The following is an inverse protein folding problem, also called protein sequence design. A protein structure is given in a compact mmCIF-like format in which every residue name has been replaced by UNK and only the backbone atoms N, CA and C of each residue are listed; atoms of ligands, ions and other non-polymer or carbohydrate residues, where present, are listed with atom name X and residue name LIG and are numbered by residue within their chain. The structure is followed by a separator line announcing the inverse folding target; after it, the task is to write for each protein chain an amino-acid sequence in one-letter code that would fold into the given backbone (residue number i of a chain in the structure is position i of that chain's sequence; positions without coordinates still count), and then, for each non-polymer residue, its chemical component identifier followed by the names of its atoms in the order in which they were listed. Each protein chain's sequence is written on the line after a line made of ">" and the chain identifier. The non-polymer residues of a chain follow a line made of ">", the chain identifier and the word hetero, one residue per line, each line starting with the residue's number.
data_IF_427511320626
#
_entry.id   IF_427511320626
#
_cell.length_a   1.000
_cell.length_b   1.000
_cell.length_c   1.000
_cell.angle_alpha   90.00
_cell.angle_beta   90.00
_cell.angle_gamma   90.00
#
_symmetry.space_group_name_H-M   'P 1'
#
loop_
_entity.id
_entity.type
_entity.pdbx_description
1 polymer ?
#
# COMPACT_ATOMS: atom_id res chain seq x y z
N UNK A 1 -17.85 23.66 5.55
CA UNK A 1 -17.87 22.74 3.96
C UNK A 1 -16.62 22.99 3.59
N UNK A 2 -16.85 22.63 2.14
CA UNK A 2 -15.20 21.99 1.28
C UNK A 2 -15.05 23.56 0.79
N UNK A 3 -13.71 23.77 1.08
CA UNK A 3 -13.09 25.18 0.58
C UNK A 3 -12.99 25.28 -0.99
N UNK A 4 -12.29 26.32 -1.42
CA UNK A 4 -12.47 26.72 -3.27
C UNK A 4 -10.92 26.70 -2.92
N UNK A 5 -10.07 26.52 -4.42
CA UNK A 5 -8.54 26.94 -4.76
C UNK A 5 -9.21 27.78 -6.12
N UNK A 6 -8.72 28.41 -6.93
CA UNK A 6 -9.13 29.02 -7.79
C UNK A 6 -7.32 29.39 -8.33
N UNK A 7 -7.08 28.43 -9.59
CA UNK A 7 -5.82 28.29 -10.34
C UNK A 7 -6.28 28.89 -11.77
N UNK A 8 -7.05 29.54 -12.35
CA UNK A 8 -7.45 30.03 -13.21
C UNK A 8 -6.86 31.51 -13.30
N UNK A 9 -6.24 31.58 -15.01
CA UNK A 9 -5.05 32.65 -15.07
C UNK A 9 -3.80 32.04 -14.83
N UNK A 10 -3.50 31.18 -13.68
CA UNK A 10 -1.85 30.97 -13.15
C UNK A 10 -1.17 29.59 -13.54
N UNK A 11 -0.53 29.98 -14.37
CA UNK A 11 0.51 29.25 -14.40
C UNK A 11 1.77 28.46 -13.29
N UNK A 12 1.09 27.48 -12.43
CA UNK A 12 2.20 27.25 -11.84
C UNK A 12 3.25 26.10 -11.41
N UNK A 13 4.54 26.10 -10.81
CA UNK A 13 4.90 24.53 -10.64
C UNK A 13 3.99 23.65 -9.60
N UNK A 14 4.92 22.78 -10.12
CA UNK A 14 4.60 21.61 -9.18
C UNK A 14 4.77 21.50 -7.95
N UNK A 15 5.88 22.51 -6.98
CA UNK A 15 5.72 22.82 -5.55
C UNK A 15 4.56 24.16 -5.32
N UNK A 16 4.29 25.08 -6.49
CA UNK A 16 2.76 25.57 -5.96
C UNK A 16 1.58 25.30 -5.81
N UNK A 17 1.54 24.17 -6.59
CA UNK A 17 0.03 23.34 -6.91
C UNK A 17 0.13 22.55 -5.60
N UNK A 18 1.22 21.98 -5.17
CA UNK A 18 1.16 21.36 -3.71
C UNK A 18 0.73 22.06 -2.46
N UNK A 19 1.26 23.30 -2.84
CA UNK A 19 1.35 24.19 -1.17
C UNK A 19 -0.49 24.67 -0.73
N UNK A 20 -1.03 25.09 -2.69
CA UNK A 20 -2.03 25.16 -2.51
C UNK A 20 -3.32 24.57 -1.87
N UNK A 21 -2.69 23.00 -2.16
CA UNK A 21 -3.39 21.85 -2.14
C UNK A 21 -2.65 21.27 -0.86
N UNK A 22 -2.92 21.71 -0.03
CA UNK A 22 -2.11 20.72 1.45
C UNK A 22 -2.81 19.36 1.79
N UNK A 23 -1.82 18.59 1.74
CA UNK A 23 -2.39 17.21 2.62
C UNK A 23 -2.29 17.68 4.49
N UNK A 24 -3.50 16.79 4.94
CA UNK A 24 -3.08 16.68 6.31
C UNK A 24 -2.01 16.08 7.17
N UNK A 25 -1.34 16.75 7.85
CA UNK A 25 0.32 16.68 8.45
C UNK A 25 -0.38 15.59 9.81
N UNK A 26 0.79 14.39 9.12
CA UNK A 26 0.91 13.71 10.27
C UNK A 26 2.33 13.75 11.10
N UNK A 27 2.21 13.75 12.17
CA UNK A 27 3.74 14.42 12.85
C UNK A 27 4.37 12.82 12.98
N UNK A 28 4.21 12.30 11.86
CA UNK A 28 5.44 10.60 12.19
C UNK A 28 6.43 10.85 13.04
N UNK A 29 7.28 11.79 13.12
CA UNK A 29 8.26 12.15 13.89
C UNK A 29 7.94 12.14 15.17
N UNK A 30 6.89 12.43 15.89
CA UNK A 30 6.23 12.30 17.12
C UNK A 30 5.83 10.88 17.38
N UNK A 31 4.95 10.37 16.65
CA UNK A 31 4.85 9.12 16.32
C UNK A 31 5.88 8.15 16.39
N UNK A 32 6.91 8.06 15.82
CA UNK A 32 8.04 7.23 16.09
C UNK A 32 8.67 7.85 17.66
N UNK A 33 8.83 8.67 18.26
CA UNK A 33 9.18 8.44 19.37
C UNK A 33 8.27 7.90 20.48
N UNK A 34 6.55 7.96 20.25
CA UNK A 34 5.93 7.10 21.22
C UNK A 34 5.98 5.79 21.17
N UNK A 35 6.71 5.04 19.88
CA UNK A 35 6.11 3.99 19.62
C UNK A 35 8.06 2.91 20.14
N UNK A 36 8.49 3.99 20.00
CA UNK A 36 9.97 3.16 20.62
C UNK A 36 9.87 2.84 21.84
N UNK A 37 9.41 2.73 22.80
CA UNK A 37 9.61 1.95 24.19
C UNK A 37 8.61 0.95 23.96
N UNK A 38 8.13 0.69 23.05
CA UNK A 38 6.77 -0.36 22.26
C UNK A 38 7.76 -1.64 21.58
N UNK A 39 8.33 -0.81 20.49
CA UNK A 39 9.66 -1.48 19.75
C UNK A 39 10.74 -2.07 20.92
N UNK A 40 10.62 -1.61 21.85
CA UNK A 40 11.87 -2.57 22.50
C UNK A 40 11.32 -3.48 23.40
N UNK A 41 10.35 -3.05 23.73
CA UNK A 41 9.05 -4.17 25.03
C UNK A 41 9.41 -5.53 23.84
N UNK A 42 8.37 -5.43 22.50
CA UNK A 42 8.54 -6.69 21.71
C UNK A 42 9.82 -7.06 21.16
N UNK A 43 11.08 -6.58 21.27
CA UNK A 43 12.00 -6.84 20.59
C UNK A 43 12.29 -7.90 22.22
N UNK A 44 12.49 -7.41 22.93
CA UNK A 44 13.17 -8.04 24.20
C UNK A 44 12.22 -8.66 25.08
N UNK A 45 10.84 -8.79 24.91
CA UNK A 45 10.08 -9.63 25.88
C UNK A 45 9.73 -10.79 25.27
N UNK A 46 8.00 -11.05 25.78
CA UNK A 46 7.90 -12.40 25.53
C UNK A 46 6.28 -12.17 25.81
N UNK A 47 5.51 -13.38 25.40
CA UNK A 47 3.88 -13.23 24.70
C UNK A 47 3.18 -12.89 25.57
N UNK A 48 3.72 -12.36 27.34
CA UNK A 48 2.95 -11.55 28.25
C UNK A 48 2.93 -9.91 28.08
N UNK A 49 3.96 -10.00 27.27
CA UNK A 49 4.38 -8.03 27.24
C UNK A 49 3.34 -8.02 25.85
N UNK A 50 3.32 -8.78 25.00
CA UNK A 50 2.12 -8.40 23.47
C UNK A 50 0.70 -8.61 24.46
N UNK A 51 0.49 -9.36 25.46
CA UNK A 51 -0.96 -9.64 26.00
C UNK A 51 -1.07 -8.56 26.68
N UNK A 52 -0.12 -7.55 27.28
CA UNK A 52 0.10 -6.53 28.33
C UNK A 52 -0.32 -5.40 27.21
N UNK A 53 0.18 -5.29 26.04
CA UNK A 53 -0.16 -4.04 25.18
C UNK A 53 -1.00 -4.01 24.63
N UNK A 54 -1.68 -5.23 24.31
CA UNK A 54 -3.13 -5.19 23.50
C UNK A 54 -3.83 -4.93 24.68
N UNK A 55 -3.94 -5.38 25.62
CA UNK A 55 -4.73 -4.96 27.03
C UNK A 55 -4.81 -2.85 27.37
N UNK A 56 -3.37 -2.74 26.87
CA UNK A 56 -3.68 -1.29 27.41
C UNK A 56 -3.60 -0.56 26.03
N UNK A 57 -3.55 -0.92 24.63
CA UNK A 57 -4.14 -0.10 23.61
C UNK A 57 -5.21 -0.40 22.90
N UNK A 58 -5.70 -1.83 22.64
CA UNK A 58 -6.96 -2.59 22.64
C UNK A 58 -7.77 -2.99 23.35
N UNK A 59 -8.02 -2.67 24.46
CA UNK A 59 -8.42 -2.74 25.69
C UNK A 59 -9.23 -3.86 26.41
N UNK A 60 -8.12 -5.33 25.63
CA UNK A 60 -8.95 -6.91 25.73
C UNK A 60 -7.37 -7.29 25.95
N UNK A 61 -7.25 -8.12 26.93
CA UNK A 61 -6.01 -9.31 26.97
C UNK A 61 -6.74 -10.91 26.47
N UNK A 62 -6.02 -10.88 25.14
CA UNK A 62 -6.25 -12.18 24.58
C UNK A 62 -6.09 -13.68 25.00
N UNK A 63 -6.45 -14.97 25.08
CA UNK A 63 -5.94 -15.58 26.05
C UNK A 63 -4.61 -16.18 25.11
N UNK A 64 -4.73 -15.59 24.10
CA UNK A 64 -3.27 -16.20 23.23
C UNK A 64 -3.15 -15.22 22.06
N UNK A 65 -1.77 -14.41 22.28
CA UNK A 65 -1.38 -13.90 20.56
C UNK A 65 -1.78 -14.83 19.48
N UNK A 66 -1.05 -16.01 19.18
CA UNK A 66 -1.90 -17.07 18.06
C UNK A 66 -2.75 -17.29 18.84
N UNK A 67 -3.68 -17.24 16.97
CA UNK A 67 -5.42 -17.11 16.83
C UNK A 67 -5.25 -18.76 16.73
N UNK A 68 -5.91 -19.49 17.53
CA UNK A 68 -6.12 -21.19 17.02
C UNK A 68 -6.82 -21.24 16.11
N UNK A 69 -6.54 -22.64 15.43
CA UNK A 69 -7.00 -22.80 13.80
C UNK A 69 -8.57 -23.41 13.96
N UNK A 70 -9.08 -23.91 15.27
CA UNK A 70 -10.75 -23.55 15.67
C UNK A 70 -11.27 -22.17 15.59
N UNK A 71 -10.62 -21.32 15.55
CA UNK A 71 -11.19 -20.00 15.50
C UNK A 71 -11.29 -19.91 14.32
N UNK A 72 -10.39 -20.04 12.92
CA UNK A 72 -10.25 -19.84 12.27
C UNK A 72 -11.54 -20.79 11.45
N UNK A 73 -11.65 -21.94 11.43
CA UNK A 73 -12.15 -23.17 11.43
C UNK A 73 -13.91 -22.25 11.46
N UNK A 74 -14.22 -22.16 12.79
CA UNK A 74 -15.36 -21.51 12.92
C UNK A 74 -16.03 -20.58 12.28
N UNK A 75 -14.45 -19.26 12.51
CA UNK A 75 -15.36 -17.99 11.44
C UNK A 75 -15.72 -18.32 10.06
N UNK A 76 -14.86 -19.14 9.46
CA UNK A 76 -15.50 -19.89 8.14
C UNK A 76 -16.65 -20.59 7.94
N UNK A 77 -17.04 -21.40 8.98
CA UNK A 77 -18.33 -21.93 9.09
C UNK A 77 -19.16 -21.10 9.64
N UNK A 78 -19.24 -20.35 9.95
CA UNK A 78 -20.19 -19.40 10.16
C UNK A 78 -20.58 -17.92 9.43
N UNK A 79 -19.81 -17.60 8.53
CA UNK A 79 -19.44 -16.97 7.78
C UNK A 79 -21.12 -16.27 7.15
N UNK A 80 -21.65 -15.60 7.12
CA UNK A 80 -22.67 -14.55 5.91
C UNK A 80 -22.70 -15.53 4.61
N UNK A 81 -23.65 -16.28 4.12
CA UNK A 81 -23.28 -16.77 2.60
C UNK A 81 -23.10 -15.69 1.80
N UNK A 82 -23.77 -14.85 1.32
CA UNK A 82 -23.70 -13.52 0.65
C UNK A 82 -22.45 -12.81 0.99
N UNK A 83 -21.78 -12.56 1.80
CA UNK A 83 -20.62 -12.03 2.42
C UNK A 83 -19.25 -13.20 1.63
N UNK A 84 -19.68 -14.60 1.91
CA UNK A 84 -18.96 -15.50 1.38
C UNK A 84 -18.56 -15.41 -0.27
N UNK A 85 -20.01 -15.11 -0.77
CA UNK A 85 -19.75 -15.24 -2.52
C UNK A 85 -19.19 -14.10 -2.81
N UNK A 86 -19.48 -13.09 -1.87
CA UNK A 86 -18.80 -11.67 -2.82
C UNK A 86 -16.93 -11.74 -2.03
N UNK A 87 -16.82 -12.14 -1.11
CA UNK A 87 -15.28 -12.52 -1.21
C UNK A 87 -14.57 -13.27 -2.32
N UNK A 88 -15.68 -14.43 -2.15
CA UNK A 88 -15.07 -15.43 -3.06
C UNK A 88 -14.85 -14.70 -4.78
N UNK A 89 -15.84 -14.18 -5.61
CA UNK A 89 -15.84 -13.33 -6.54
C UNK A 89 -14.34 -12.14 -6.80
N UNK A 90 -14.10 -11.29 -5.63
CA UNK A 90 -13.01 -10.81 -5.35
C UNK A 90 -11.52 -11.40 -5.35
N UNK A 91 -11.92 -12.15 -4.45
CA UNK A 91 -10.40 -13.26 -4.83
C UNK A 91 -10.71 -13.35 -5.73
N UNK A 92 -11.51 -14.31 -6.76
CA UNK A 92 -10.97 -14.55 -8.55
C UNK A 92 -10.87 -13.59 -9.11
N UNK A 93 -11.19 -12.11 -9.59
CA UNK A 93 -10.62 -11.40 -9.75
C UNK A 93 -9.28 -10.99 -9.45
N UNK A 94 -8.73 -10.86 -8.18
CA UNK A 94 -7.75 -10.61 -7.55
C UNK A 94 -6.46 -11.28 -8.40
N UNK A 95 -6.99 -12.64 -8.19
CA UNK A 95 -5.98 -13.52 -8.78
C UNK A 95 -5.96 -13.44 -10.14
N UNK A 96 -7.03 -13.28 -10.78
CA UNK A 96 -6.39 -12.94 -12.27
C UNK A 96 -5.63 -11.72 -12.74
N UNK A 97 -5.89 -10.97 -11.93
CA UNK A 97 -5.12 -9.61 -12.14
C UNK A 97 -3.38 -9.73 -11.85
N UNK A 98 -3.89 -10.19 -10.51
CA UNK A 98 -1.72 -10.46 -10.20
C UNK A 98 -1.26 -11.88 -10.80
N UNK A 99 -1.92 -12.28 -11.45
CA UNK A 99 -1.67 -13.03 -12.01
C UNK A 99 -0.35 -13.23 -13.07
N UNK A 100 -1.25 -11.70 -13.81
CA UNK A 100 -0.48 -11.16 -15.14
C UNK A 100 0.59 -10.44 -14.92
N UNK A 101 0.76 -10.11 -13.20
CA UNK A 101 1.67 -9.18 -13.02
C UNK A 101 3.21 -10.26 -13.06
N UNK A 102 3.25 -11.44 -12.84
CA UNK A 102 4.42 -12.40 -12.75
C UNK A 102 5.39 -12.38 -13.50
N UNK A 103 6.40 -11.34 -13.46
CA UNK A 103 7.40 -11.57 -14.35
C UNK A 103 8.67 -12.97 -14.44
N UNK A 104 8.95 -12.50 -15.62
CA UNK A 104 9.56 -14.10 -15.93
C UNK A 104 11.02 -13.62 -16.18
N UNK A 105 11.93 -14.27 -15.38
CA UNK A 105 13.41 -14.36 -15.83
C UNK A 105 14.22 -13.81 -16.96
N UNK A 106 15.00 -12.61 -17.27
CA UNK A 106 15.73 -12.60 -18.27
C UNK A 106 16.92 -12.63 -18.02
N UNK A 107 17.34 -13.34 -19.29
CA UNK A 107 18.51 -13.73 -19.43
C UNK A 107 19.26 -12.73 -20.86
N UNK A 108 20.16 -12.31 -20.80
CA UNK A 108 21.54 -11.15 -21.61
C UNK A 108 22.95 -12.01 -21.38
N UNK A 109 22.64 -12.29 -22.80
CA UNK A 109 24.24 -12.19 -23.60
C UNK A 109 25.01 -11.49 -23.77
N UNK A 110 26.15 -10.72 -22.57
CA UNK A 110 26.63 -9.70 -23.22
C UNK A 110 28.03 -10.12 -23.84
N UNK A 111 28.26 -10.68 -23.86
CA UNK A 111 29.41 -11.52 -24.92
C UNK A 111 29.41 -12.90 -25.29
N UNK A 112 29.53 -13.60 -26.31
CA UNK A 112 29.54 -14.87 -26.52
C UNK A 112 30.22 -15.33 -25.47
N UNK A 113 29.44 -16.34 -24.59
CA UNK A 113 30.16 -17.00 -23.37
C UNK A 113 30.40 -16.53 -22.02
N UNK A 114 29.27 -15.67 -22.19
CA UNK A 114 29.05 -13.93 -21.45
C UNK A 114 27.85 -14.05 -21.17
N UNK A 115 27.49 -14.06 -20.14
CA UNK A 115 25.83 -14.49 -19.84
C UNK A 115 25.32 -13.24 -18.44
N UNK A 116 24.58 -13.06 -18.29
CA UNK A 116 23.87 -12.27 -16.94
C UNK A 116 22.49 -12.40 -17.03
N UNK A 117 21.71 -13.36 -16.22
CA UNK A 117 20.12 -13.90 -15.52
C UNK A 117 20.08 -13.26 -14.53
N UNK A 118 18.58 -12.23 -14.79
CA UNK A 118 18.09 -11.43 -13.64
C UNK A 118 16.79 -12.81 -13.72
N UNK A 119 17.05 -13.11 -11.90
CA UNK A 119 16.01 -13.79 -11.98
C UNK A 119 15.32 -13.45 -10.48
N UNK A 120 13.72 -13.70 -10.39
CA UNK A 120 12.69 -13.37 -9.75
C UNK A 120 12.54 -14.12 -8.80
N UNK A 121 13.21 -13.97 -7.27
CA UNK A 121 13.24 -14.91 -6.44
C UNK A 121 11.94 -14.12 -5.53
N UNK A 122 10.88 -14.93 -4.70
CA UNK A 122 10.18 -14.32 -3.74
C UNK A 122 10.99 -14.25 -2.20
N UNK A 123 10.27 -13.00 -1.28
CA UNK A 123 10.78 -13.23 0.23
C UNK A 123 10.75 -14.43 0.38
N UNK A 124 11.24 -14.87 1.87
CA UNK A 124 11.07 -16.58 2.27
C UNK A 124 9.40 -16.56 3.21
N UNK A 125 9.43 -14.95 3.88
CA UNK A 125 8.23 -14.93 4.70
C UNK A 125 7.81 -13.23 5.11
N UNK A 126 6.78 -13.35 4.82
CA UNK A 126 5.85 -12.21 5.14
C UNK A 126 5.07 -12.14 6.26
N UNK A 127 4.97 -11.21 6.92
CA UNK A 127 4.22 -10.15 7.57
C UNK A 127 3.18 -9.43 6.87
N UNK A 128 1.40 -9.91 7.19
CA UNK A 128 0.63 -9.15 6.71
C UNK A 128 -0.24 -8.60 7.82
N UNK A 129 0.00 -6.97 7.89
CA UNK A 129 -1.05 -6.03 8.64
C UNK A 129 -2.05 -5.83 8.27
N UNK A 130 -3.68 -6.43 8.73
CA UNK A 130 -4.71 -6.05 8.45
C UNK A 130 -5.56 -5.26 9.52
N UNK A 131 -5.75 -3.91 9.31
CA UNK A 131 -5.92 -3.04 10.26
C UNK A 131 -7.49 -3.69 10.87
N UNK A 132 -7.72 -3.14 12.16
CA UNK A 132 -9.28 -3.65 12.79
C UNK A 132 -9.32 -2.31 13.73
N UNK A 133 -10.75 -2.31 14.49
CA UNK A 133 -11.35 -1.03 15.56
C UNK A 133 -12.76 -0.80 14.65
N UNK A 134 -12.21 0.57 14.25
CA UNK A 134 -14.00 1.00 14.01
C UNK A 134 -14.46 0.41 12.61
N UNK A 135 -13.54 0.35 11.71
CA UNK A 135 -13.55 -0.62 10.79
C UNK A 135 -13.22 -2.11 10.70
N UNK A 136 -14.19 -2.79 9.58
CA UNK A 136 -13.55 -4.39 9.09
C UNK A 136 -12.80 -4.14 8.21
N UNK A 137 -11.98 -5.01 7.82
CA UNK A 137 -11.29 -5.13 6.80
C UNK A 137 -10.90 -6.11 5.74
N UNK A 138 -11.97 -7.24 5.58
CA UNK A 138 -11.29 -7.95 4.99
C UNK A 138 -11.23 -8.42 3.53
N UNK A 139 -11.01 -7.12 2.59
CA UNK A 139 -10.55 -6.91 1.68
C UNK A 139 -9.23 -6.45 1.83
N UNK A 140 -8.65 -6.29 3.47
CA UNK A 140 -7.13 -5.86 3.42
C UNK A 140 -6.32 -7.15 3.49
N UNK A 141 -7.32 -7.97 4.02
CA UNK A 141 -6.60 -9.50 3.69
C UNK A 141 -6.41 -9.94 2.37
N UNK A 142 -7.47 -10.00 1.63
CA UNK A 142 -7.09 -10.33 0.16
C UNK A 142 -6.03 -9.74 -0.44
N UNK A 143 -6.30 -8.29 -0.49
CA UNK A 143 -5.09 -7.48 -0.93
C UNK A 143 -3.60 -7.62 -0.63
N UNK A 144 -3.52 -8.73 0.13
CA UNK A 144 -2.23 -8.56 0.86
C UNK A 144 -1.87 -9.67 0.68
N UNK A 145 -2.42 -10.86 0.77
CA UNK A 145 -2.34 -12.61 1.18
C UNK A 145 -2.46 -13.05 -0.54
N UNK A 146 -3.41 -12.37 -1.42
CA UNK A 146 -3.41 -12.74 -3.16
C UNK A 146 -1.85 -12.40 -3.71
N UNK A 147 -1.20 -11.28 -3.38
CA UNK A 147 0.06 -11.09 -4.81
C UNK A 147 1.28 -11.84 -3.49
N UNK A 148 1.32 -11.65 -2.23
CA UNK A 148 2.22 -12.81 -1.74
C UNK A 148 1.96 -14.31 -2.16
N UNK A 149 0.79 -14.76 -2.22
CA UNK A 149 0.60 -16.12 -3.06
C UNK A 149 1.16 -16.01 -4.26
N UNK A 150 0.68 -15.13 -5.49
CA UNK A 150 1.33 -15.41 -6.66
C UNK A 150 2.54 -15.38 -6.47
N UNK A 151 3.12 -14.95 -5.86
CA UNK A 151 4.22 -14.49 -5.72
C UNK A 151 5.22 -15.64 -5.21
N UNK A 152 4.43 -16.57 -4.63
CA UNK A 152 5.28 -18.04 -4.37
C UNK A 152 6.03 -17.68 -3.28
N UNK A 153 6.01 -16.89 -1.87
CA UNK A 153 6.39 -16.07 -0.92
C UNK A 153 5.41 -17.57 -0.18
N UNK A 154 6.88 -18.36 0.61
CA UNK A 154 6.63 -19.50 1.35
C UNK A 154 5.81 -19.87 2.82
N UNK A 155 6.17 -18.59 3.45
CA UNK A 155 5.65 -18.23 4.39
C UNK A 155 4.71 -17.31 5.00
N UNK A 156 3.31 -17.21 5.04
CA UNK A 156 2.63 -16.03 5.04
C UNK A 156 1.80 -16.04 6.52
N UNK A 157 2.06 -14.90 7.35
CA UNK A 157 1.64 -14.45 8.25
C UNK A 157 0.63 -13.22 8.48
N UNK A 158 0.02 -13.01 9.37
CA UNK A 158 -1.28 -12.23 9.07
C UNK A 158 -1.49 -11.57 10.40
N UNK A 159 -1.09 -10.47 10.95
CA UNK A 159 -1.50 -9.56 12.38
C UNK A 159 -2.95 -8.96 12.00
N UNK A 160 -3.77 -8.65 12.59
CA UNK A 160 -4.88 -8.13 13.18
C UNK A 160 -4.95 -7.69 14.52
N UNK A 161 -5.56 -6.49 14.87
CA UNK A 161 -6.01 -6.02 16.35
C UNK A 161 -7.04 -7.40 17.19
N UNK A 162 -6.54 -7.37 18.49
CA UNK A 162 -7.32 -8.37 19.11
C UNK A 162 -8.76 -7.14 19.36
N UNK A 163 -10.19 -8.25 19.33
CA UNK A 163 -11.15 -7.14 19.76
C UNK A 163 -12.19 -7.57 21.25
N UNK A 164 -12.88 -6.56 22.04
CA UNK A 164 -13.21 -7.43 23.16
C UNK A 164 -15.03 -7.92 22.82
N UNK A 165 -15.33 -7.32 21.83
CA UNK A 165 -16.39 -8.24 21.21
C UNK A 165 -16.79 -9.47 20.88
N UNK A 166 -15.37 -10.04 20.39
CA UNK A 166 -14.83 -11.01 20.20
C UNK A 166 -13.81 -12.18 21.27
N UNK A 167 -13.97 -11.96 22.06
CA UNK A 167 -12.88 -12.67 23.18
C UNK A 167 -11.55 -12.58 23.00
N UNK A 168 -11.06 -11.00 22.43
CA UNK A 168 -10.03 -10.56 22.18
C UNK A 168 -9.34 -11.24 20.84
N UNK A 169 -9.91 -11.89 20.25
CA UNK A 169 -9.68 -12.26 18.28
C UNK A 169 -10.00 -10.86 17.98
N UNK A 170 -9.36 -11.41 16.57
CA UNK A 170 -9.38 -10.41 15.63
C UNK A 170 -11.21 -10.75 15.18
N UNK A 171 -11.80 -9.50 14.34
CA UNK A 171 -13.01 -9.94 13.86
C UNK A 171 -13.25 -11.21 13.00
N UNK A 172 -14.36 -11.70 13.64
CA UNK A 172 -14.52 -12.68 12.63
C UNK A 172 -14.48 -12.95 10.95
N UNK A 173 -14.97 -11.88 10.00
CA UNK A 173 -14.91 -11.86 9.24
C UNK A 173 -13.40 -11.91 8.38
N UNK A 174 -12.67 -10.88 9.51
CA UNK A 174 -10.99 -11.43 8.90
C UNK A 174 -10.17 -12.40 9.17
N UNK A 175 -10.90 -13.48 10.04
CA UNK A 175 -10.27 -14.59 10.21
C UNK A 175 -11.49 -15.94 9.25
N UNK A 176 -11.94 -15.31 8.99
CA UNK A 176 -13.04 -16.23 8.19
C UNK A 176 -12.27 -16.01 6.77
N UNK A 177 -11.81 -14.50 6.16
CA UNK A 177 -11.07 -14.64 5.19
C UNK A 177 -9.84 -15.06 4.73
N UNK A 178 -8.89 -14.96 5.87
CA UNK A 178 -7.74 -16.04 6.51
C UNK A 178 -7.95 -17.60 5.99
N UNK A 179 -8.92 -18.04 6.68
CA UNK A 179 -9.32 -19.02 6.11
C UNK A 179 -9.68 -19.57 4.85
N UNK A 180 -10.61 -18.55 3.99
CA UNK A 180 -10.84 -18.99 2.64
C UNK A 180 -9.42 -18.52 1.58
N UNK A 181 -8.35 -18.37 2.10
CA UNK A 181 -7.71 -17.59 1.61
C UNK A 181 -6.00 -19.07 2.04
N UNK A 182 -6.33 -19.91 2.93
CA UNK A 182 -5.73 -20.77 3.26
C UNK A 182 -4.57 -20.16 4.60
N UNK A 183 -4.34 -19.45 5.18
CA UNK A 183 -4.08 -18.76 6.04
C UNK A 183 -3.81 -19.21 7.09
N UNK A 184 -3.00 -20.10 7.56
CA UNK A 184 -3.16 -20.79 9.53
C UNK A 184 -2.06 -19.94 10.50
N UNK A 185 -1.51 -19.15 9.90
CA UNK A 185 -0.73 -18.25 10.68
C UNK A 185 -1.31 -16.62 10.74
N UNK A 186 -2.03 -16.72 11.93
CA UNK A 186 -2.26 -15.45 12.25
C UNK A 186 -2.54 -15.16 13.76
N UNK A 187 -2.30 -13.74 13.86
CA UNK A 187 -2.35 -13.41 15.23
C UNK A 187 -2.91 -12.11 15.65
N UNK A 188 -3.48 -12.35 16.90
CA UNK A 188 -4.29 -11.09 17.68
C UNK A 188 -3.17 -10.24 17.91
N UNK A 189 -2.96 -9.16 17.52
CA UNK A 189 -1.90 -8.23 17.79
C UNK A 189 -1.88 -6.95 16.94
N UNK A 190 -2.11 -5.74 17.30
CA UNK A 190 -2.33 -4.45 16.01
C UNK A 190 -1.04 -3.37 16.60
N UNK A 191 -1.63 -2.37 15.87
CA UNK A 191 -0.61 -1.09 16.18
C UNK A 191 1.07 -1.67 15.77
N UNK A 192 1.71 -0.44 16.49
CA UNK A 192 3.30 -0.58 16.32
C UNK A 192 3.78 -2.14 16.75
N UNK A 193 3.77 -2.52 17.95
CA UNK A 193 3.89 -4.24 18.22
C UNK A 193 3.46 -5.12 17.27
N UNK A 194 2.34 -5.40 16.36
CA UNK A 194 2.17 -6.15 15.49
C UNK A 194 3.47 -6.05 14.38
N UNK A 195 4.08 -4.63 13.75
CA UNK A 195 5.51 -4.51 12.53
C UNK A 195 6.63 -5.38 14.06
N UNK A 196 6.38 -4.84 15.13
CA UNK A 196 7.70 -5.15 15.47
C UNK A 196 7.41 -6.52 16.16
N UNK A 197 6.63 -7.25 16.16
CA UNK A 197 6.56 -8.56 16.29
C UNK A 197 7.23 -9.33 15.30
N UNK A 198 6.77 -9.06 13.86
CA UNK A 198 6.73 -9.35 12.70
C UNK A 198 8.34 -9.23 12.13
N UNK A 199 8.96 -7.80 12.68
CA UNK A 199 10.35 -7.20 12.45
C UNK A 199 11.61 -8.39 13.66
N UNK A 200 11.03 -8.78 14.47
CA UNK A 200 12.02 -9.27 14.72
C UNK A 200 11.73 -10.52 15.82
N UNK A 201 10.82 -11.15 15.11
CA UNK A 201 10.30 -12.23 15.91
C UNK A 201 9.84 -12.59 17.50
N UNK A 202 9.67 -13.60 17.49
CA UNK A 202 9.47 -13.84 19.08
C UNK A 202 9.37 -15.36 19.39
N UNK A 203 10.39 -15.60 20.74
CA UNK A 203 10.69 -17.27 20.13
C UNK A 203 9.92 -17.71 21.15
N UNK A 204 9.06 -19.24 20.61
CA UNK A 204 7.97 -20.08 20.47
C UNK A 204 6.87 -19.59 20.14
N UNK A 205 6.50 -18.07 19.68
CA UNK A 205 5.63 -17.53 19.18
C UNK A 205 5.77 -16.77 17.49
N UNK A 206 6.13 -16.30 17.37
CA UNK A 206 6.17 -16.04 16.00
C UNK A 206 7.82 -16.08 15.07
N UNK A 207 8.33 -16.40 14.36
CA UNK A 207 9.48 -16.49 13.16
C UNK A 207 9.16 -14.88 12.96
N UNK A 208 10.47 -14.24 12.72
CA UNK A 208 10.62 -12.88 12.18
C UNK A 208 10.47 -13.27 10.93
N UNK A 209 10.12 -12.00 9.84
CA UNK A 209 9.58 -11.79 8.45
C UNK A 209 10.66 -10.89 8.02
N UNK A 210 10.66 -11.42 5.89
CA UNK A 210 11.76 -10.55 5.27
C UNK A 210 11.42 -9.18 5.01
N UNK A 211 9.41 -9.19 5.30
CA UNK A 211 8.98 -7.92 4.30
C UNK A 211 7.41 -8.16 5.27
N UNK A 212 7.25 -6.71 5.45
CA UNK A 212 5.89 -6.56 5.93
C UNK A 212 5.41 -5.74 5.52
N UNK A 213 3.73 -5.71 4.71
CA UNK A 213 3.01 -5.21 4.22
C UNK A 213 1.77 -4.70 4.56
N UNK A 214 1.12 -3.85 4.45
CA UNK A 214 -0.32 -3.37 4.89
C UNK A 214 -0.73 -2.10 5.11
N UNK A 215 -1.69 -1.68 5.27
CA UNK A 215 -1.93 -0.27 5.61
C UNK A 215 -2.12 -0.42 6.91
N UNK A 216 -2.10 1.13 8.02
CA UNK A 216 -2.39 1.46 9.07
C UNK A 216 -2.61 2.11 9.36
N UNK A 217 -2.51 2.94 10.72
CA UNK A 217 -2.52 4.01 11.58
C UNK A 217 -1.15 5.00 11.46
N UNK A 218 -0.96 5.93 12.19
CA UNK A 218 0.25 6.83 12.35
C UNK A 218 1.14 5.80 12.86
N UNK A 219 0.77 4.80 14.01
CA UNK A 219 1.88 4.42 15.01
C UNK A 219 2.36 2.95 14.13
N UNK A 220 1.24 2.32 13.12
CA UNK A 220 1.82 1.60 12.16
C UNK A 220 2.80 2.04 10.89
N UNK A 221 2.49 2.97 10.48
CA UNK A 221 3.57 3.86 9.71
C UNK A 221 4.75 4.32 10.27
N UNK A 222 4.88 4.82 11.56
CA UNK A 222 5.99 4.83 11.97
C UNK A 222 6.31 3.96 12.69
N UNK A 223 6.25 2.71 12.88
CA UNK A 223 6.88 1.86 13.26
C UNK A 223 7.61 0.92 12.07
N UNK A 224 6.61 1.00 10.55
CA UNK A 224 7.91 0.83 9.73
C UNK A 224 8.65 1.13 9.20
N UNK A 225 8.46 2.91 9.64
CA UNK A 225 10.01 3.66 9.28
C UNK A 225 10.79 3.38 10.47
N UNK A 226 10.36 3.57 11.30
CA UNK A 226 11.51 3.24 12.50
C UNK A 226 12.39 1.31 12.18
N UNK A 227 11.50 0.60 11.80
CA UNK A 227 12.19 -0.43 11.61
C UNK A 227 12.74 -0.92 9.83
N UNK A 228 12.84 -0.05 8.98
CA UNK A 228 13.41 0.16 7.42
C UNK A 228 14.52 -0.32 8.13
N UNK A 229 15.31 -1.41 7.19
CA UNK A 229 16.55 -1.82 7.38
C UNK A 229 16.50 -2.98 8.33
N UNK A 230 15.87 -3.38 9.12
CA UNK A 230 15.41 -4.40 10.28
C UNK A 230 14.19 -5.57 9.47
N UNK A 231 13.52 -4.73 9.01
CA UNK A 231 12.60 -5.64 8.00
C UNK A 231 12.12 -4.85 6.33
N UNK A 232 11.97 -5.47 5.64
CA UNK A 232 11.83 -4.80 4.13
C UNK A 232 10.32 -4.64 4.82
N UNK A 233 9.95 -3.40 4.00
CA UNK A 233 8.36 -2.52 4.33
C UNK A 233 7.59 -2.55 2.78
N UNK A 234 6.52 -2.51 2.42
CA UNK A 234 5.75 -1.74 1.79
C UNK A 234 6.06 -0.64 1.01
N UNK A 235 4.95 0.54 1.90
CA UNK A 235 4.90 1.89 1.86
C UNK A 235 4.70 2.30 3.01
N UNK A 236 5.22 3.61 3.34
CA UNK A 236 4.60 4.41 4.42
C UNK A 236 2.92 4.70 3.90
N UNK A 237 2.33 4.39 4.74
CA UNK A 237 1.13 5.01 4.59
C UNK A 237 0.54 6.03 5.26
N UNK A 238 0.51 7.19 4.72
CA UNK A 238 -0.78 8.25 5.06
C UNK A 238 -1.95 8.15 5.02
N UNK A 239 -2.84 9.72 5.09
CA UNK A 239 -4.12 9.59 5.33
C UNK A 239 -4.25 9.34 3.79
N UNK A 240 -5.98 8.76 3.68
CA UNK A 240 -6.27 8.11 2.40
C UNK A 240 -6.72 8.99 1.58
N UNK A 241 -6.95 9.37 0.21
CA UNK A 241 -6.82 10.31 -0.49
C UNK A 241 -7.98 10.32 -1.67
N UNK A 242 -8.67 11.18 -2.62
CA UNK A 242 -8.80 10.88 -3.75
C UNK A 242 -8.82 12.23 -4.29
N UNK A 243 -8.50 12.10 -5.83
CA UNK A 243 -8.28 13.75 -6.55
C UNK A 243 -9.45 12.83 -7.41
N UNK A 244 -10.36 13.62 -7.87
CA UNK A 244 -11.12 13.90 -9.13
C UNK A 244 -10.89 14.75 -10.04
N UNK A 245 -10.40 14.52 -11.40
CA UNK A 245 -10.52 15.31 -13.02
C UNK A 245 -11.91 15.43 -13.44
N UNK A 246 -12.63 16.50 -13.35
CA UNK A 246 -13.76 15.91 -14.04
C UNK A 246 -14.50 17.51 -14.65
N UNK A 247 -14.62 17.23 -15.94
CA UNK A 247 -15.64 18.07 -16.76
C UNK A 247 -17.05 18.31 -16.72
N UNK A 248 -17.51 19.17 -17.24
CA UNK A 248 -19.10 19.78 -17.79
C UNK A 248 -19.78 18.25 -17.83
N UNK A 249 -18.92 17.60 -18.28
CA UNK A 249 -19.99 16.44 -18.76
C UNK A 249 -20.32 15.35 -17.32
N UNK A 250 -19.50 15.55 -16.52
CA UNK A 250 -19.43 14.76 -15.41
C UNK A 250 -21.05 15.07 -14.47
N UNK A 251 -21.46 13.67 -13.93
CA UNK A 251 -22.90 13.73 -12.86
C UNK A 251 -22.53 14.44 -11.55
N UNK A 252 -22.70 15.52 -11.26
CA UNK A 252 -22.52 16.22 -9.79
C UNK A 252 -22.76 15.26 -8.44
N UNK A 253 -23.87 14.41 -8.65
CA UNK A 253 -24.19 13.50 -7.56
C UNK A 253 -23.25 12.33 -7.47
N UNK A 254 -22.94 11.99 -8.67
CA UNK A 254 -21.96 10.71 -8.63
C UNK A 254 -20.52 11.21 -7.80
N UNK A 255 -19.98 12.71 -8.22
CA UNK A 255 -18.58 13.22 -7.82
C UNK A 255 -18.66 13.44 -6.18
N UNK A 256 -19.82 13.55 -5.75
CA UNK A 256 -20.68 14.06 -4.60
C UNK A 256 -19.87 13.21 -3.78
N UNK A 257 -20.76 11.67 -4.54
CA UNK A 257 -20.86 10.69 -3.59
C UNK A 257 -19.78 9.31 -3.77
N UNK A 258 -18.59 10.03 -4.60
CA UNK A 258 -17.23 9.56 -4.56
C UNK A 258 -16.30 10.24 -3.53
N UNK A 259 -16.64 11.74 -3.14
CA UNK A 259 -15.90 12.59 -2.30
C UNK A 259 -16.38 12.07 -1.24
N UNK A 260 -17.40 11.73 -0.47
CA UNK A 260 -18.27 10.74 0.67
C UNK A 260 -17.76 10.11 0.68
N UNK A 261 -18.20 9.04 0.04
CA UNK A 261 -16.88 7.77 0.15
C UNK A 261 -15.50 7.88 0.84
N UNK A 262 -14.48 8.60 0.51
CA UNK A 262 -13.25 8.51 0.23
C UNK A 262 -13.53 9.42 2.14
N UNK A 263 -14.43 10.77 2.19
CA UNK A 263 -14.34 11.40 3.51
C UNK A 263 -15.19 10.56 4.78
N UNK A 264 -15.63 9.46 4.62
CA UNK A 264 -15.72 8.30 5.49
C UNK A 264 -14.75 7.33 6.40
N UNK A 265 -13.72 7.39 5.62
CA UNK A 265 -13.11 6.84 6.32
C UNK A 265 -12.34 7.33 7.21
N UNK A 266 -11.45 8.75 7.41
CA UNK A 266 -10.95 9.09 8.37
C UNK A 266 -11.32 11.13 8.51
N UNK A 267 -11.21 10.97 9.83
CA UNK A 267 -11.68 13.11 9.62
C UNK A 267 -10.22 13.46 9.06
N UNK A 268 -9.27 12.98 8.77
CA UNK A 268 -8.12 13.10 8.21
C UNK A 268 -7.84 13.31 6.58
N UNK A 269 -8.89 12.16 6.32
CA UNK A 269 -9.06 11.76 4.71
C UNK A 269 -9.49 13.21 3.83
N UNK A 270 -8.78 12.82 2.36
CA UNK A 270 -8.36 14.16 1.66
C UNK A 270 -9.44 14.05 0.63
N UNK A 271 -10.50 14.75 0.31
CA UNK A 271 -10.82 14.85 -0.80
C UNK A 271 -10.98 15.99 -1.51
N UNK A 272 -10.71 15.64 -3.25
CA UNK A 272 -10.41 16.84 -4.31
C UNK A 272 -11.28 16.47 -5.16
N UNK A 273 -11.99 17.56 -5.87
CA UNK A 273 -12.28 18.00 -7.07
C UNK A 273 -11.67 19.30 -7.73
N UNK A 274 -10.96 18.41 -8.96
CA UNK A 274 -10.19 19.37 -10.04
C UNK A 274 -11.28 19.61 -11.26
N UNK A 275 -11.86 20.55 -11.58
CA UNK A 275 -12.54 20.78 -12.44
C UNK A 275 -12.31 22.37 -13.19
N UNK A 276 -12.68 22.38 -14.39
CA UNK A 276 -12.72 23.34 -15.60
C UNK A 276 -14.24 24.27 -15.77
N UNK A 277 -15.60 23.70 -14.70
CA UNK A 277 -16.56 24.03 -14.61
C UNK A 277 -17.00 24.38 -13.34
N UNK A 278 -17.07 26.04 -13.23
CA UNK A 278 -17.76 26.42 -12.17
C UNK A 278 -19.00 25.72 -11.64
N UNK A 279 -20.17 25.60 -12.81
CA UNK A 279 -21.40 25.35 -13.12
C UNK A 279 -21.01 23.55 -11.98
N UNK A 280 -20.55 22.99 -12.36
CA UNK A 280 -20.06 21.31 -11.83
C UNK A 280 -19.72 21.74 -9.99
N UNK A 281 -18.87 22.47 -9.94
CA UNK A 281 -18.51 22.47 -8.81
C UNK A 281 -19.64 23.07 -7.99
N UNK A 282 -20.67 23.64 -8.33
CA UNK A 282 -21.67 25.02 -7.52
C UNK A 282 -22.79 23.44 -7.28
N UNK A 283 -22.70 22.48 -8.45
CA UNK A 283 -23.72 21.43 -8.29
C UNK A 283 -23.32 20.34 -7.36
N UNK A 284 -21.58 20.20 -7.41
CA UNK A 284 -21.36 19.14 -6.23
C UNK A 284 -21.70 20.01 -4.75
N UNK A 285 -21.45 20.81 -4.73
CA UNK A 285 -21.22 21.62 -3.09
C UNK A 285 -23.03 21.42 -2.81
N UNK A 286 -23.87 21.80 -4.00
CA UNK A 286 -25.34 21.53 -3.70
C UNK A 286 -25.69 20.04 -3.18
N UNK A 287 -24.65 18.81 -3.72
CA UNK A 287 -25.03 17.83 -3.72
C UNK A 287 -24.62 17.12 -2.03
N UNK A 288 -23.16 17.66 -2.22
CA UNK A 288 -22.40 17.83 -0.54
C UNK A 288 -23.29 17.58 0.12
N UNK A 289 -23.91 18.82 0.40
CA UNK A 289 -24.99 19.26 1.24
C UNK A 289 -26.06 18.41 1.72
N UNK A 290 -27.26 17.67 0.91
CA UNK A 290 -27.88 16.96 0.76
C UNK A 290 -27.52 15.77 1.22
N UNK A 291 -26.60 15.20 0.35
CA UNK A 291 -26.32 13.33 0.77
C UNK A 291 -25.01 13.27 1.99
N UNK A 292 -24.42 14.18 2.81
CA UNK A 292 -23.95 14.10 3.96
C UNK A 292 -24.58 14.20 5.17
N UNK A 293 -26.14 14.98 4.86
CA UNK A 293 -27.04 14.80 5.62
C UNK A 293 -27.50 13.62 5.84
N UNK A 294 -27.66 13.10 5.08
CA UNK A 294 -28.13 11.68 5.31
C UNK A 294 -27.61 10.85 5.48
N UNK A 295 -26.07 10.90 6.10
CA UNK A 295 -25.28 9.21 5.75
C UNK A 295 -24.72 8.82 7.67
N UNK A 296 -24.74 7.85 7.78
CA UNK A 296 -24.49 7.38 8.76
C UNK A 296 -23.54 8.10 9.46
N UNK A 297 -22.13 8.42 9.06
CA UNK A 297 -20.93 9.19 9.67
C UNK A 297 -21.22 10.61 9.24
N UNK A 298 -22.31 10.81 9.40
CA UNK A 298 -22.58 12.43 8.53
C UNK A 298 -20.98 13.55 9.43
N UNK A 299 -20.96 13.15 10.94
CA UNK A 299 -20.12 14.34 11.70
C UNK A 299 -18.58 13.99 11.02
N UNK A 300 -18.24 12.79 10.88
CA UNK A 300 -16.73 12.41 10.43
C UNK A 300 -16.51 13.01 8.82
N UNK A 301 -17.59 12.57 8.15
CA UNK A 301 -17.47 13.10 6.80
C UNK A 301 -17.39 14.28 6.42
N UNK A 302 -18.17 15.19 7.69
CA UNK A 302 -18.22 16.96 7.36
C UNK A 302 -16.92 16.91 7.85
N UNK A 303 -16.34 16.99 9.24
CA UNK A 303 -14.86 17.36 9.78
C UNK A 303 -13.85 17.23 8.56
N UNK A 304 -13.95 15.68 7.69
CA UNK A 304 -13.12 15.38 6.25
C UNK A 304 -13.01 16.93 5.55
N UNK A 305 -14.43 16.62 5.10
CA UNK A 305 -14.78 17.85 3.99
C UNK A 305 -14.29 19.64 4.63
N UNK A 306 -14.06 19.65 5.51
CA UNK A 306 -13.70 21.28 6.11
C UNK A 306 -12.44 21.45 6.15
N UNK A 307 -11.85 20.18 6.32
CA UNK A 307 -10.07 20.04 6.72
C UNK A 307 -9.74 20.91 5.57
N UNK A 308 -8.39 21.48 6.09
CA UNK A 308 -7.77 22.15 4.92
C UNK A 308 -7.21 21.43 3.50
N UNK A 309 -7.28 19.95 3.91
CA UNK A 309 -6.39 18.68 2.99
C UNK A 309 -7.83 18.89 2.25
N UNK A 310 -8.99 19.17 2.34
CA UNK A 310 -10.14 19.17 1.09
C UNK A 310 -10.59 20.35 0.46
N UNK A 311 -10.56 20.00 -0.83
CA UNK A 311 -10.98 21.24 -1.85
C UNK A 311 -11.91 21.41 -2.69
N UNK A 312 -12.63 22.31 -3.26
CA UNK A 312 -12.69 22.18 -5.23
C UNK A 312 -11.66 22.88 -5.51
N UNK A 313 -10.65 22.52 -6.91
CA UNK A 313 -9.79 23.43 -7.73
C UNK A 313 -10.46 23.93 -8.67
N UNK A 314 -10.95 25.15 -9.20
CA UNK A 314 -10.93 25.56 -10.31
C UNK A 314 -9.86 25.77 -11.37
N UNK A 315 -10.01 25.48 -12.28
CA UNK A 315 -8.82 25.75 -13.74
C UNK A 315 -9.41 26.15 -14.59
N UNK A 316 -8.62 26.34 -15.65
CA UNK A 316 -8.67 27.09 -16.86
C UNK A 316 -9.69 25.87 -17.91
N UNK A 317 -8.75 24.70 -17.88
CA UNK A 317 -8.67 23.93 -19.01
C UNK A 317 -8.79 22.45 -18.15
N UNK A 318 -9.30 21.01 -18.99
CA UNK A 318 -8.92 20.08 -18.47
C UNK A 318 -6.93 19.70 -18.68
N UNK A 319 -6.43 20.09 -19.61
CA UNK A 319 -4.88 20.26 -19.43
C UNK A 319 -4.17 20.42 -18.15
N UNK A 320 -4.83 21.83 -17.27
CA UNK A 320 -4.28 22.76 -16.85
C UNK A 320 -4.63 21.81 -15.32
N UNK A 321 -5.45 20.84 -15.18
CA UNK A 321 -6.37 20.15 -14.19
C UNK A 321 -5.60 19.16 -14.34
N UNK A 322 -5.08 18.30 -15.50
CA UNK A 322 -3.83 17.07 -15.77
C UNK A 322 -2.79 17.63 -15.02
N UNK A 323 -2.42 18.80 -15.00
CA UNK A 323 -0.84 19.43 -14.55
C UNK A 323 -1.39 19.42 -12.69
N UNK A 324 -2.30 20.13 -12.29
CA UNK A 324 -2.83 19.56 -10.80
C UNK A 324 -2.87 18.25 -10.22
N UNK A 325 -3.48 17.39 -10.79
CA UNK A 325 -3.60 16.01 -10.42
C UNK A 325 -2.24 15.25 -10.12
N UNK A 326 -1.43 15.35 -11.27
CA UNK A 326 0.19 15.05 -11.56
C UNK A 326 0.95 14.98 -10.45
N UNK A 327 -0.07 17.01 -10.10
CA UNK A 327 1.52 17.68 -9.03
C UNK A 327 0.73 17.09 -8.04
N UNK A 328 -0.55 16.81 -7.64
CA UNK A 328 -0.95 16.22 -6.54
C UNK A 328 -0.44 14.80 -5.72
N UNK A 329 -0.49 13.98 -6.60
CA UNK A 329 -0.07 12.49 -7.12
C UNK A 329 -1.04 12.06 -6.14
N UNK A 330 -2.20 11.84 -5.98
CA UNK A 330 -3.08 11.45 -5.13
C UNK A 330 -2.91 9.56 -5.03
N UNK A 331 -3.67 8.96 -3.83
CA UNK A 331 -3.81 7.98 -3.71
C UNK A 331 -4.42 7.39 -4.70
N UNK A 332 -6.06 7.45 -4.62
CA UNK A 332 -7.16 7.47 -5.91
C UNK A 332 -7.18 8.79 -6.95
N UNK A 333 -7.34 8.33 -8.10
CA UNK A 333 -7.75 9.32 -9.04
C UNK A 333 -8.58 9.01 -10.01
N UNK A 334 -10.22 9.80 -10.06
CA UNK A 334 -10.71 9.42 -10.38
C UNK A 334 -10.94 10.42 -12.09
N UNK A 335 -10.94 9.76 -12.79
CA UNK A 335 -11.22 10.81 -14.21
C UNK A 335 -12.75 11.10 -14.92
N UNK A 336 -13.24 11.62 -14.51
CA UNK A 336 -14.51 12.32 -15.02
C UNK A 336 -14.72 13.10 -16.09
N UNK A 337 -14.36 13.21 -17.05
CA UNK A 337 -14.11 14.07 -18.22
C UNK A 337 -15.10 13.49 -19.83
N UNK A 338 -15.25 14.27 -20.28
CA UNK A 338 -15.88 13.40 -21.86
C UNK A 338 -14.65 12.55 -22.36
N UNK A 339 -13.35 13.13 -22.42
CA UNK A 339 -12.31 12.08 -22.85
C UNK A 339 -11.86 11.38 -21.84
N UNK A 340 -12.35 10.87 -20.57
CA UNK A 340 -11.46 9.92 -19.56
C UNK A 340 -10.75 9.17 -20.19
N UNK A 341 -10.70 8.78 -21.00
CA UNK A 341 -9.52 7.21 -21.32
C UNK A 341 -8.33 8.04 -22.01
N UNK A 342 -8.62 9.38 -22.88
CA UNK A 342 -7.47 10.06 -23.41
C UNK A 342 -6.66 11.07 -22.23
N UNK A 343 -7.25 11.80 -21.74
CA UNK A 343 -6.71 12.02 -20.51
C UNK A 343 -6.17 11.09 -19.47
N UNK A 344 -6.95 10.33 -18.80
CA UNK A 344 -6.20 9.13 -18.43
C UNK A 344 -4.67 8.82 -18.73
N UNK A 345 -4.58 8.56 -20.26
CA UNK A 345 -3.25 8.89 -21.10
C UNK A 345 -1.99 9.53 -20.60
N UNK A 346 -2.50 10.83 -20.01
CA UNK A 346 -1.72 12.12 -20.08
C UNK A 346 -0.95 11.71 -18.29
N UNK A 347 -1.78 10.66 -17.67
CA UNK A 347 -1.26 10.61 -15.83
C UNK A 347 -0.30 9.96 -15.86
N UNK A 348 0.93 10.53 -15.22
CA UNK A 348 2.01 10.28 -14.65
C UNK A 348 1.91 9.55 -13.00
N UNK A 349 1.24 10.55 -12.59
CA UNK A 349 1.22 10.50 -10.81
C UNK A 349 -0.12 10.13 -10.21
N UNK A 350 -0.17 8.58 -9.67
CA UNK A 350 -1.32 8.54 -8.98
C UNK A 350 -0.81 7.08 -8.68
N UNK A 351 -1.34 6.63 -7.45
CA UNK A 351 -1.62 5.38 -6.53
C UNK A 351 -2.28 4.73 -8.24
N UNK A 352 -3.73 5.17 -7.96
CA UNK A 352 -4.68 4.10 -9.00
C UNK A 352 -5.86 5.23 -9.91
N UNK A 353 -5.60 4.43 -11.22
CA UNK A 353 -6.50 6.23 -12.04
C UNK A 353 -7.85 4.78 -12.64
N UNK A 354 -8.92 5.60 -12.00
CA UNK A 354 -10.57 5.01 -12.37
C UNK A 354 -10.77 6.01 -13.36
N UNK A 355 -11.27 5.41 -14.46
CA UNK A 355 -11.20 5.82 -15.42
C UNK A 355 -13.25 6.08 -16.07
N UNK A 356 -13.76 7.09 -15.66
CA UNK A 356 -15.41 7.39 -16.58
C UNK A 356 -16.05 6.91 -15.79
N UNK A 357 -17.43 6.96 -15.58
CA UNK A 357 -18.27 7.51 -14.80
C UNK A 357 -18.59 6.10 -14.36
N UNK A 358 -18.39 4.87 -14.40
CA UNK A 358 -19.14 3.55 -14.10
C UNK A 358 -17.49 3.11 -13.73
N UNK A 359 -16.26 3.99 -13.41
CA UNK A 359 -15.09 2.90 -12.32
C UNK A 359 -15.42 4.08 -11.07
N UNK A 360 -16.07 3.79 -10.07
CA UNK A 360 -15.58 4.44 -8.97
C UNK A 360 -14.59 3.85 -7.91
N UNK A 361 -13.89 4.87 -7.07
CA UNK A 361 -12.87 4.11 -6.20
C UNK A 361 -13.45 2.86 -5.28
N UNK A 362 -14.28 2.94 -4.72
CA UNK A 362 -14.86 1.70 -4.11
C UNK A 362 -15.16 0.37 -4.79
N UNK A 363 -15.20 0.46 -6.32
CA UNK A 363 -15.18 -0.65 -7.33
C UNK A 363 -13.43 -0.98 -6.88
N UNK A 364 -12.49 -0.43 -6.84
CA UNK A 364 -11.23 -0.95 -6.51
C UNK A 364 -10.90 -1.03 -5.17
N UNK A 365 -11.75 -0.63 -4.23
CA UNK A 365 -11.27 -0.76 -3.09
C UNK A 365 -12.06 -2.58 -2.40
N UNK A 366 -13.12 -2.78 -3.20
CA UNK A 366 -13.31 -4.35 -3.28
C UNK A 366 -12.94 -5.20 -3.87
N UNK A 367 -14.08 -5.14 -5.77
CA UNK A 367 -14.36 -5.88 -6.58
C UNK A 367 -13.67 -5.90 -8.36
N UNK A 368 -12.87 -4.70 -8.38
CA UNK A 368 -12.53 -4.34 -9.64
C UNK A 368 -10.97 -5.61 -10.01
N UNK A 369 -10.23 -5.88 -9.29
CA UNK A 369 -9.62 -6.87 -9.35
C UNK A 369 -7.95 -5.68 -9.17
N UNK A 370 -8.12 -4.84 -8.77
CA UNK A 370 -6.56 -4.51 -8.40
C UNK A 370 -6.75 -4.26 -7.07
N UNK A 371 -5.63 -3.85 -7.02
CA UNK A 371 -4.72 -3.60 -5.65
C UNK A 371 -5.48 -2.23 -4.63
N UNK A 372 -6.25 -2.40 -3.73
CA UNK A 372 -5.74 -0.73 -2.76
C UNK A 372 -5.10 -0.49 -1.89
N UNK A 373 -4.28 -1.26 -1.79
CA UNK A 373 -3.07 -1.21 -0.85
C UNK A 373 -2.03 0.11 -1.34
N UNK A 374 -2.19 1.49 -1.82
CA UNK A 374 -1.60 2.63 -2.52
C UNK A 374 -0.72 3.22 -1.73
N UNK A 375 0.02 4.29 -2.60
CA UNK A 375 1.03 4.89 -1.95
C UNK A 375 0.11 6.11 -2.03
N UNK A 376 0.60 6.91 -0.78
CA UNK A 376 -0.43 7.85 -0.06
C UNK A 376 0.69 9.25 -0.12
N UNK A 377 -0.20 10.18 0.40
CA UNK A 377 0.76 11.30 0.50
C UNK A 377 1.77 12.42 -0.55
N UNK A 378 1.10 12.08 -1.28
CA UNK A 378 2.24 11.66 -2.79
C UNK A 378 3.18 11.48 -3.54
N UNK A 379 3.20 10.21 -2.39
CA UNK A 379 4.49 9.19 -2.97
C UNK A 379 4.17 8.46 -4.36
N UNK A 380 3.16 8.60 -4.59
CA UNK A 380 2.63 8.09 -5.90
C UNK A 380 3.56 8.56 -7.32
N UNK A 381 4.20 9.51 -6.95
CA UNK A 381 5.38 10.17 -7.64
C UNK A 381 6.78 9.36 -7.93
N UNK A 382 6.73 8.39 -6.82
CA UNK A 382 8.02 7.57 -6.68
C UNK A 382 7.71 6.04 -6.38
N UNK A 383 6.41 5.96 -5.73
CA UNK A 383 6.37 4.03 -5.00
C UNK A 383 5.07 3.63 -6.15
N UNK A 384 4.78 2.71 -6.54
CA UNK A 384 3.67 1.83 -6.76
C UNK A 384 2.93 1.45 -5.87
N UNK A 385 1.49 0.65 -6.14
CA UNK A 385 0.62 0.04 -5.22
C UNK A 385 1.18 -1.30 -4.38
N UNK A 386 0.64 -2.10 -3.93
CA UNK A 386 1.10 -3.10 -3.36
C UNK A 386 0.89 -4.26 -4.59
N UNK A 387 1.80 -5.15 -5.38
CA UNK A 387 2.12 -6.26 -6.38
C UNK A 387 2.44 -7.08 -6.07
N UNK A 388 2.56 -7.94 -7.18
CA UNK A 388 3.45 -9.24 -6.83
C UNK A 388 5.12 -8.71 -6.93
N UNK A 389 5.47 -7.95 -7.63
CA UNK A 389 6.88 -7.46 -7.60
C UNK A 389 7.36 -6.91 -5.96
N UNK A 390 6.38 -6.61 -4.97
CA UNK A 390 6.83 -6.17 -3.82
C UNK A 390 7.35 -7.37 -3.24
N UNK A 391 6.89 -8.63 -3.42
CA UNK A 391 7.29 -9.49 -2.74
C UNK A 391 8.17 -10.31 -3.82
N UNK A 392 8.60 -10.00 -4.57
CA UNK A 392 10.03 -10.56 -5.29
C UNK A 392 11.14 -9.70 -5.04
N UNK A 393 12.54 -10.61 -5.19
CA UNK A 393 13.76 -9.38 -5.34
C UNK A 393 14.33 -10.11 -7.01
N UNK A 394 15.21 -9.19 -7.29
CA UNK A 394 15.91 -9.44 -8.56
C UNK A 394 16.94 -10.33 -8.01
N UNK A 395 17.73 -11.06 -8.65
CA UNK A 395 18.90 -12.17 -8.18
C UNK A 395 19.62 -11.95 -9.66
N UNK A 396 20.93 -11.04 -10.17
CA UNK A 396 21.69 -11.27 -10.84
C UNK A 396 22.71 -12.42 -10.73
N UNK A 397 22.23 -13.46 -11.59
CA UNK A 397 23.10 -14.58 -11.85
C UNK A 397 24.38 -14.34 -13.42
N UNK A 398 25.70 -14.08 -12.96
CA UNK A 398 26.97 -13.74 -13.82
C UNK A 398 27.33 -15.21 -14.26
N UNK A 399 27.60 -15.37 -15.27
CA UNK A 399 28.24 -16.49 -15.95
C UNK A 399 29.44 -16.56 -16.82
N UNK A 400 30.71 -16.35 -17.18
CA UNK A 400 31.50 -16.58 -17.99
C UNK A 400 32.16 -17.93 -18.22
N UNK A 401 32.35 -18.19 -19.13
CA UNK A 401 33.42 -19.06 -19.63
C UNK A 401 34.96 -18.88 -19.87
N UNK A 402 35.62 -19.45 -19.53
CA UNK A 402 37.22 -19.08 -20.03
C UNK A 402 37.28 -18.30 -21.04
N UNK A 403 37.10 -18.10 -22.40
CA UNK A 403 37.07 -17.55 -23.38
C UNK A 403 36.99 -16.27 -23.40
N UNK A 404 35.02 -15.58 -22.91
CA UNK A 404 34.77 -14.90 -22.05
C UNK A 404 35.51 -13.85 -21.19
N UNK A 405 35.95 -14.92 -20.25
CA UNK A 405 36.83 -14.26 -19.14
C UNK A 405 38.24 -13.54 -19.65
N UNK A 406 38.81 -14.30 -20.51
CA UNK A 406 40.25 -13.80 -21.12
C UNK A 406 39.93 -12.44 -21.55
N UNK A 407 38.65 -12.26 -22.67
CA UNK A 407 38.33 -11.59 -23.07
C UNK A 407 38.29 -9.70 -22.45
N UNK A 408 37.39 -9.94 -20.95
CA UNK A 408 37.05 -9.10 -20.23
C UNK A 408 38.18 -8.77 -19.44
N UNK A 409 39.46 -9.59 -19.09
CA UNK A 409 40.26 -9.65 -17.82
C UNK A 409 41.14 -8.63 -17.64
N UNK A 410 41.73 -7.73 -18.88
CA UNK A 410 42.68 -6.92 -19.34
C UNK A 410 41.75 -5.48 -18.67
N UNK A 411 40.48 -5.37 -19.68
CA UNK A 411 39.66 -4.34 -18.88
C UNK A 411 38.84 -4.05 -17.38
N UNK A 412 38.86 -5.29 -16.52
CA UNK A 412 38.52 -5.20 -15.33
C UNK A 412 40.24 -5.24 -14.43
N UNK A 413 41.06 -5.52 -15.00
CA UNK A 413 42.36 -5.09 -14.04
C UNK A 413 42.75 -3.32 -13.79
N UNK A 414 42.15 -2.95 -15.79
CA UNK A 414 42.46 -1.24 -15.60
C UNK A 414 41.45 -0.54 -14.80
N UNK A 415 40.48 -1.21 -14.55
CA UNK A 415 39.36 -0.16 -13.80
C UNK A 415 40.06 -0.55 -12.56
N UNK A 416 39.69 -1.68 -11.80
CA UNK A 416 40.48 -1.96 -10.55
C UNK A 416 41.76 -1.43 -10.19
N UNK A 417 42.77 -0.91 -10.87
CA UNK A 417 43.58 0.16 -10.84
C UNK A 417 43.60 1.38 -10.75
N UNK A 418 42.85 2.16 -11.67
CA UNK A 418 42.23 3.41 -11.68
C UNK A 418 41.28 3.56 -10.20
N UNK A 419 40.43 2.21 -9.56
CA UNK A 419 39.92 2.82 -8.22
C UNK A 419 40.89 2.72 -7.20
N UNK A 420 42.41 2.53 -7.67
CA UNK A 420 42.73 1.97 -6.30
C UNK A 420 42.72 0.28 -5.73
N UNK A 421 41.96 -0.52 -6.10
CA UNK A 421 41.92 -1.57 -5.60
C UNK A 421 42.56 -2.83 -6.41
N UNK A 422 43.63 -2.69 -6.46
CA UNK A 422 44.58 -4.45 -6.97
C UNK A 422 44.01 -5.43 -6.44
N UNK A 423 43.70 -5.31 -5.12
CA UNK A 423 43.34 -6.77 -5.06
C UNK A 423 41.74 -7.07 -5.87
N UNK A 424 41.37 -6.63 -6.70
CA UNK A 424 40.40 -6.94 -7.66
C UNK A 424 41.08 -7.54 -8.73
N UNK A 425 41.80 -6.75 -8.92
CA UNK A 425 43.21 -6.98 -10.04
C UNK A 425 43.81 -8.66 -10.05
N UNK A 426 43.89 -8.72 -9.13
CA UNK A 426 44.99 -10.21 -8.36
C UNK A 426 43.43 -11.08 -8.33
N UNK A 427 42.39 -10.79 -8.04
CA UNK A 427 41.18 -11.70 -8.17
C UNK A 427 41.29 -12.48 -9.04
N UNK A 428 41.15 -11.62 -10.07
CA UNK A 428 41.07 -11.71 -11.44
C UNK A 428 42.19 -12.56 -12.06
N UNK A 429 43.32 -12.20 -11.92
CA UNK A 429 44.92 -12.63 -12.61
C UNK A 429 44.83 -13.74 -11.87
N UNK A 430 44.64 -14.31 -10.58
CA UNK A 430 44.77 -15.66 -10.22
C UNK A 430 44.43 -16.98 -10.83
N UNK A 431 43.10 -16.60 -11.51
CA UNK A 431 42.44 -17.50 -12.46
C UNK A 431 43.54 -18.03 -13.37
N UNK A 432 44.42 -17.45 -13.62
CA UNK A 432 45.47 -17.99 -15.25
C UNK A 432 46.48 -18.59 -14.25
N UNK A 433 46.44 -18.91 -13.15
CA UNK A 433 47.42 -19.37 -12.29
C UNK A 433 47.25 -21.17 -12.14
N UNK A 434 46.35 -21.65 -12.66
CA UNK A 434 45.89 -22.79 -12.85
C UNK A 434 45.58 -23.30 -13.96
N UNK A 435 45.72 -22.72 -14.86
CA UNK A 435 45.34 -22.66 -16.18
C UNK A 435 46.26 -23.31 -17.22
N UNK A 436 47.12 -23.90 -16.31
CA UNK A 436 48.25 -24.59 -17.01
C UNK A 436 48.15 -26.53 -17.17
#
# INVERSE_FOLDING_TARGET
>A
MIRTVDFRGRSLTKAAYQSELPRAELNVVDAMRLIEPILERVKNGSESDLLDLAQEFDGVRPSSIRVPGTALASALAELDPAVRTALELSISRLRKTHGDQVRSDTKTTVVDGGVVTEKWIPVDRVGLYVPGGRAVYPSSVMMNVIPAQIAKVASIAVASPPQRDFGGLPHPTILATCALLGITEVYAVGGAQAIALFAYGMDGLAEKCDLVTGPGNIYVAAAKRALRGVIGIDSEAGPTEIAILADNSAIAADVAADLISQAEHDVIAAAILVTDSAALADAVRAELIIRVSATKHSERIREALSGIQSAIAIVDSIEQGIDVVNAYAAEHLEIQTVNARIDAGKIRNAGAVFIGRFSPVSLGDYSAGSNHVLPTGGCACHSSGLYVQTFLRGLHFVEYDKAAFLEILPTVITLATAEDLPAHGQAMSARLENLS
#
